data_IF_609579441586
#
_entry.id   IF_609579441586
#
_cell.length_a   1.000
_cell.length_b   1.000
_cell.length_c   1.000
_cell.angle_alpha   90.00
_cell.angle_beta   90.00
_cell.angle_gamma   90.00
#
_symmetry.space_group_name_H-M   'P 1'
#
loop_
_entity.id
_entity.type
_entity.pdbx_description
1 polymer ?
#
# COMPACT_ATOMS: atom_id res chain seq x y z
N UNK A 1 -10.30 -9.62 -26.50
CA UNK A 1 -9.87 -9.47 -24.90
C UNK A 1 -11.30 -9.40 -24.46
N UNK A 2 -12.01 -10.58 -23.41
CA UNK A 2 -13.43 -10.42 -23.74
C UNK A 2 -13.85 -9.34 -21.97
N UNK A 3 -14.99 -8.84 -21.86
CA UNK A 3 -15.21 -7.98 -20.81
C UNK A 3 -14.62 -8.32 -19.72
N UNK A 4 -14.91 -9.77 -19.06
CA UNK A 4 -14.13 -10.04 -17.94
C UNK A 4 -12.51 -10.02 -18.17
N UNK A 5 -11.83 -10.16 -18.99
CA UNK A 5 -10.64 -8.95 -18.64
C UNK A 5 -10.58 -8.12 -18.20
N UNK A 6 -10.98 -7.61 -19.05
CA UNK A 6 -10.90 -5.99 -18.95
C UNK A 6 -11.74 -5.29 -17.41
N UNK A 7 -12.82 -5.96 -17.09
CA UNK A 7 -12.80 -6.32 -15.59
C UNK A 7 -12.14 -6.30 -14.41
N UNK A 8 -11.10 -7.32 -14.80
CA UNK A 8 -9.48 -7.68 -14.25
C UNK A 8 -8.74 -6.51 -14.21
N UNK A 9 -8.29 -6.28 -15.50
CA UNK A 9 -6.96 -5.62 -15.53
C UNK A 9 -7.09 -4.25 -14.91
N UNK A 10 -8.29 -3.40 -14.97
CA UNK A 10 -8.97 -2.33 -14.75
C UNK A 10 -8.54 -2.08 -12.51
N UNK A 11 -8.78 -2.93 -11.90
CA UNK A 11 -8.49 -3.26 -10.56
C UNK A 11 -6.63 -3.77 -10.00
N UNK A 12 -6.51 -4.15 -11.30
CA UNK A 12 -4.85 -4.37 -11.03
C UNK A 12 -3.82 -3.11 -11.35
N UNK A 13 -4.41 -3.00 -12.02
CA UNK A 13 -3.66 -1.30 -12.73
C UNK A 13 -3.74 -0.36 -11.36
N UNK A 14 -5.48 -0.07 -11.03
CA UNK A 14 -5.17 0.43 -9.73
C UNK A 14 -4.32 0.13 -8.74
N UNK A 15 -4.54 -1.09 -8.30
CA UNK A 15 -3.97 -1.84 -7.11
C UNK A 15 -2.44 -1.78 -7.80
N UNK A 16 -2.07 -2.10 -8.53
CA UNK A 16 -0.53 -2.24 -8.56
C UNK A 16 -0.21 -0.83 -8.51
N UNK A 17 -0.54 1.06 -8.82
CA UNK A 17 -0.09 1.72 -8.41
C UNK A 17 -0.18 1.88 -7.45
N UNK A 18 -0.99 1.63 -6.59
CA UNK A 18 -0.99 2.16 -5.05
C UNK A 18 -0.02 0.95 -4.31
N UNK A 19 -0.15 0.06 -4.78
CA UNK A 19 1.98 -0.62 -4.16
C UNK A 19 2.92 0.05 -4.98
N UNK A 20 3.12 0.11 -6.32
CA UNK A 20 4.11 1.11 -6.20
C UNK A 20 4.23 2.32 -5.59
N UNK A 21 3.04 2.68 -5.01
CA UNK A 21 3.30 4.08 -4.15
C UNK A 21 3.51 3.48 -2.55
N UNK A 22 3.02 2.86 -2.27
CA UNK A 22 3.03 2.35 -0.92
C UNK A 22 4.84 2.02 -0.58
N UNK A 23 5.74 1.05 -1.89
CA UNK A 23 6.42 0.93 -1.65
C UNK A 23 7.66 2.13 -1.67
N UNK A 24 7.71 2.79 -2.48
CA UNK A 24 7.79 4.06 -2.67
C UNK A 24 8.20 5.20 -1.42
N UNK A 25 6.81 5.41 -0.86
CA UNK A 25 6.96 5.77 0.47
C UNK A 25 7.80 4.95 1.59
N UNK A 26 7.89 3.38 1.29
CA UNK A 26 7.92 2.71 2.73
C UNK A 26 9.88 2.88 2.33
N UNK A 27 10.28 2.88 1.58
CA UNK A 27 11.51 2.62 0.85
C UNK A 27 11.96 3.83 1.37
N UNK A 28 11.24 5.27 0.74
CA UNK A 28 11.89 6.49 1.13
C UNK A 28 11.88 7.07 2.40
N UNK A 29 11.01 6.40 3.26
CA UNK A 29 10.98 6.76 5.00
C UNK A 29 12.21 5.96 5.50
N UNK A 30 12.45 4.98 5.20
CA UNK A 30 13.96 3.88 5.63
C UNK A 30 14.62 4.57 5.17
N UNK A 31 15.20 5.11 3.91
CA UNK A 31 16.39 5.96 3.48
C UNK A 31 16.19 7.21 4.35
N UNK A 32 15.23 7.69 4.79
CA UNK A 32 15.13 9.41 5.44
C UNK A 32 15.36 9.16 6.79
N UNK A 33 14.62 8.27 7.65
CA UNK A 33 14.95 8.18 9.05
C UNK A 33 16.26 7.34 9.14
N UNK A 34 17.05 6.67 8.49
CA UNK A 34 18.08 6.12 8.44
C UNK A 34 19.17 7.28 8.91
N UNK A 35 19.00 7.90 7.31
CA UNK A 35 20.10 9.02 7.41
C UNK A 35 19.59 10.11 8.28
N UNK A 36 18.75 10.48 9.25
CA UNK A 36 18.45 11.19 10.31
C UNK A 36 18.77 10.48 11.90
N UNK A 37 19.37 9.17 12.13
CA UNK A 37 19.46 8.48 13.15
C UNK A 37 18.42 7.69 13.85
N UNK A 38 16.97 7.71 12.98
CA UNK A 38 15.85 7.17 13.96
C UNK A 38 15.12 8.36 14.45
N UNK A 39 15.26 9.41 14.07
CA UNK A 39 14.69 10.73 15.02
C UNK A 39 13.52 11.19 14.45
N UNK A 40 12.25 10.15 15.01
CA UNK A 40 10.79 10.46 14.63
C UNK A 40 10.52 11.84 15.61
N UNK A 41 11.07 12.56 15.88
CA UNK A 41 10.39 14.16 15.89
C UNK A 41 9.84 14.63 14.99
N UNK A 42 10.68 14.30 13.97
CA UNK A 42 10.52 14.82 12.34
C UNK A 42 9.46 13.91 11.73
N UNK A 43 8.34 14.72 11.16
CA UNK A 43 7.63 14.90 10.07
C UNK A 43 8.19 14.11 8.71
N UNK A 44 8.05 12.87 8.04
CA UNK A 44 8.50 12.27 7.01
C UNK A 44 7.06 11.69 6.15
N UNK A 45 6.78 11.56 5.05
CA UNK A 45 6.17 11.28 3.65
C UNK A 45 4.52 11.31 3.83
N UNK A 46 3.48 10.92 3.69
CA UNK A 46 2.40 11.02 3.53
C UNK A 46 1.34 11.15 4.58
N UNK A 47 0.73 12.21 4.88
CA UNK A 47 0.47 12.05 5.86
C UNK A 47 -0.80 10.97 5.63
N UNK A 48 -0.86 10.06 7.06
CA UNK A 48 -1.56 9.28 7.37
C UNK A 48 -3.23 9.39 8.70
N UNK A 49 -4.02 8.95 8.44
CA UNK A 49 -5.08 9.44 9.35
C UNK A 49 -5.70 8.05 9.54
N UNK A 50 -6.07 8.00 11.10
CA UNK A 50 -6.31 6.81 11.80
C UNK A 50 -8.03 6.66 11.72
N UNK A 51 -8.81 5.76 10.92
CA UNK A 51 -10.08 6.09 9.97
C UNK A 51 -10.38 6.90 9.28
N UNK A 52 -12.00 6.87 9.31
CA UNK A 52 -12.20 7.84 7.84
C UNK A 52 -12.53 9.23 7.67
N UNK A 53 -11.88 9.94 9.27
CA UNK A 53 -12.07 11.36 8.83
C UNK A 53 -11.00 12.02 9.17
N UNK A 54 -10.56 12.73 8.26
CA UNK A 54 -8.97 13.60 8.22
C UNK A 54 -9.36 14.47 9.03
N UNK A 55 -9.05 14.32 10.51
CA UNK A 55 -9.23 15.12 11.64
C UNK A 55 -7.21 15.25 12.06
N UNK A 56 -6.63 16.10 12.28
CA UNK A 56 -5.09 15.91 12.94
C UNK A 56 -5.41 15.39 14.48
N UNK A 57 -6.35 15.74 15.07
CA UNK A 57 -6.51 14.23 16.40
C UNK A 57 -5.68 12.81 16.16
N UNK A 58 -6.51 12.65 14.99
CA UNK A 58 -6.17 11.13 14.31
C UNK A 58 -4.68 10.59 13.42
N UNK A 59 -3.85 11.97 13.44
CA UNK A 59 -2.81 11.53 12.73
C UNK A 59 -1.79 10.73 13.01
N UNK A 60 -1.49 9.36 12.33
CA UNK A 60 -0.84 8.84 12.91
C UNK A 60 0.59 9.58 13.05
N UNK A 61 1.10 9.07 14.48
CA UNK A 61 2.38 9.60 15.42
C UNK A 61 3.77 8.80 13.86
N UNK A 62 4.36 9.47 13.74
CA UNK A 62 5.86 9.34 12.97
C UNK A 62 6.43 7.92 13.38
N UNK A 63 6.26 7.81 14.65
CA UNK A 63 6.96 6.23 14.98
C UNK A 63 5.60 5.19 14.47
N UNK A 64 4.36 5.09 14.79
CA UNK A 64 3.87 4.12 14.46
C UNK A 64 3.21 4.56 12.71
N UNK A 65 3.46 4.94 12.16
CA UNK A 65 3.61 5.28 10.82
C UNK A 65 4.83 4.43 10.09
N UNK A 66 5.79 4.47 10.27
CA UNK A 66 7.08 3.97 9.92
C UNK A 66 6.88 2.44 10.49
N UNK A 67 6.69 2.28 11.94
CA UNK A 67 6.58 0.22 11.92
C UNK A 67 5.09 -0.06 11.47
N UNK A 68 4.10 0.64 11.83
CA UNK A 68 3.51 -0.51 11.53
C UNK A 68 1.93 0.26 10.14
N UNK A 69 2.08 1.06 10.17
CA UNK A 69 1.11 1.87 8.87
C UNK A 69 1.91 1.56 7.69
N UNK A 70 2.94 2.14 7.08
CA UNK A 70 3.60 1.40 6.01
C UNK A 70 4.18 0.23 6.11
N UNK A 71 4.31 -0.74 6.73
CA UNK A 71 4.57 -2.06 6.55
C UNK A 71 3.50 -2.25 5.99
N UNK A 72 2.44 -2.46 7.01
CA UNK A 72 1.17 -2.82 6.66
C UNK A 72 0.43 -2.29 5.10
N UNK A 73 0.05 -1.06 4.98
CA UNK A 73 0.18 -1.01 4.16
C UNK A 73 0.88 -1.74 2.50
N UNK A 74 2.13 -1.88 2.47
CA UNK A 74 3.05 -2.37 1.70
C UNK A 74 2.51 -4.08 1.50
N UNK A 75 1.93 -4.54 2.60
CA UNK A 75 1.93 -5.92 2.53
C UNK A 75 0.32 -6.16 2.03
N UNK A 76 -0.61 -5.48 2.50
CA UNK A 76 -1.45 -5.68 1.82
C UNK A 76 -2.01 -5.37 0.43
N UNK A 77 -1.07 -4.25 0.11
CA UNK A 77 -1.52 -4.17 -1.67
C UNK A 77 0.01 -4.52 -2.16
N UNK A 78 0.82 -5.31 -1.76
CA UNK A 78 1.67 -6.30 -2.25
C UNK A 78 0.68 -7.67 -2.64
N UNK A 79 0.27 -8.58 -1.24
CA UNK A 79 -0.38 -9.48 -1.57
C UNK A 79 -2.15 -8.96 -2.74
N UNK A 80 -2.50 -8.21 -2.60
CA UNK A 80 -3.87 -8.34 -3.56
C UNK A 80 -3.32 -7.65 -4.98
N UNK A 81 -2.14 -7.19 -4.86
CA UNK A 81 -1.51 -7.17 -6.55
C UNK A 81 -1.02 -8.41 -7.24
N UNK A 82 -0.38 -9.56 -6.35
CA UNK A 82 -0.17 -10.62 -6.49
C UNK A 82 -1.60 -11.46 -6.61
N UNK A 83 -2.50 -11.20 -6.02
CA UNK A 83 -4.11 -11.93 -6.20
C UNK A 83 -4.39 -11.44 -7.20
N UNK A 84 -4.41 -10.30 -7.73
CA UNK A 84 -5.10 -10.16 -9.33
C UNK A 84 -3.85 -10.55 -10.47
N UNK A 85 -2.57 -10.51 -9.90
CA UNK A 85 -1.86 -10.82 -11.34
C UNK A 85 -1.75 -12.93 -11.32
N UNK A 86 -2.15 -13.17 -10.21
CA UNK A 86 -2.57 -14.80 -10.61
C UNK A 86 -3.63 -15.02 -11.11
N UNK A 87 -4.73 -14.65 -10.77
CA UNK A 87 -5.99 -14.23 -11.14
C UNK A 87 -6.09 -14.02 -12.75
N UNK A 88 -5.32 -12.74 -13.21
CA UNK A 88 -4.74 -12.59 -14.52
C UNK A 88 -3.89 -13.80 -15.26
N UNK A 89 -3.45 -14.47 -14.64
CA UNK A 89 -2.94 -15.55 -15.32
C UNK A 89 -3.40 -17.00 -15.27
N UNK A 90 -4.57 -17.12 -14.99
CA UNK A 90 -5.76 -18.06 -14.75
C UNK A 90 -5.46 -18.92 -13.52
N UNK A 91 -4.17 -19.00 -12.96
CA UNK A 91 -3.67 -19.53 -11.66
C UNK A 91 -4.75 -19.93 -10.65
N UNK A 92 -5.48 -19.01 -10.25
CA UNK A 92 -6.65 -18.70 -9.11
C UNK A 92 -7.91 -19.42 -10.11
N UNK A 93 -8.41 -20.45 -9.85
CA UNK A 93 -9.62 -20.44 -10.99
C UNK A 93 -10.59 -20.06 -9.56
N UNK A 94 -11.27 -19.02 -9.69
CA UNK A 94 -12.86 -18.94 -8.94
C UNK A 94 -13.55 -20.26 -9.26
N UNK A 95 -13.45 -20.82 -8.23
CA UNK A 95 -14.56 -21.82 -8.00
C UNK A 95 -16.07 -21.67 -7.41
N UNK A 96 -16.40 -20.35 -9.22
CA UNK A 96 -17.99 -19.98 -8.80
C UNK A 96 -18.41 -21.58 -9.25
N UNK A 97 -19.27 -22.53 -8.71
CA UNK A 97 -20.24 -23.52 -9.35
C UNK A 97 -22.00 -22.45 -9.01
#
# INVERSE_FOLDING_TARGET
>A
MSEDQFQLWLPFCVVGGICAYCWYWCITSIIFYRNNGFDFSKEFGPKIYWGRYAHDRFLVKPKAKFFIALPFAVAISSFLTIFFALDLMGIIKHCVG
#
